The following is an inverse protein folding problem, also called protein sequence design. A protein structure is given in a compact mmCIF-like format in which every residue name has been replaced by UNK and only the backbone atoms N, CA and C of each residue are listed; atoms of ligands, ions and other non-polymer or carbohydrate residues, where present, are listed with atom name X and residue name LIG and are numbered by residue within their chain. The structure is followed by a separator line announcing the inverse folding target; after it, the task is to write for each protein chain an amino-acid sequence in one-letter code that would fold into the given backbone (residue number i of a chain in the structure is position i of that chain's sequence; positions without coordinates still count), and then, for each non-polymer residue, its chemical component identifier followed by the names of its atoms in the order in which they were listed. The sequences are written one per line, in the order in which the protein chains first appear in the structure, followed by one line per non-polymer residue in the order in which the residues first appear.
data_IF_873390592432
#
_entry.id   IF_873390592432
#
_cell.length_a   1.000
_cell.length_b   1.000
_cell.length_c   1.000
_cell.angle_alpha   90.00
_cell.angle_beta   90.00
_cell.angle_gamma   90.00
#
_symmetry.space_group_name_H-M   'P 1'
#
loop_
_entity.id
_entity.type
_entity.pdbx_description
1 polymer ?
#
# COMPACT_ATOMS: atom_id res chain seq x y z
N UNK A 1 -9.10 2.36 14.14
CA UNK A 1 -10.44 2.34 15.07
C UNK A 1 -10.62 3.84 15.69
N UNK A 2 -9.64 3.72 17.10
CA UNK A 2 -10.15 4.41 17.87
C UNK A 2 -10.46 6.47 17.20
N UNK A 3 -9.34 6.56 16.28
CA UNK A 3 -9.22 8.06 15.65
C UNK A 3 -10.54 8.67 14.88
N UNK A 4 -11.18 7.32 14.49
CA UNK A 4 -12.82 7.67 14.08
C UNK A 4 -13.58 7.45 14.85
N UNK A 5 -13.39 6.59 15.81
CA UNK A 5 -14.46 6.55 17.02
C UNK A 5 -14.34 8.04 17.66
N UNK A 6 -13.48 8.42 17.87
CA UNK A 6 -12.78 10.18 18.94
C UNK A 6 -13.60 11.07 17.99
N UNK A 7 -14.12 11.13 16.93
CA UNK A 7 -14.68 11.68 16.07
C UNK A 7 -16.15 12.20 16.58
N UNK A 8 -16.92 11.15 17.09
CA UNK A 8 -18.34 11.32 17.57
C UNK A 8 -18.71 12.54 18.76
N UNK A 9 -19.75 12.75 18.86
CA UNK A 9 -20.42 13.68 19.76
C UNK A 9 -20.39 12.30 21.10
N UNK A 10 -20.46 11.76 21.34
CA UNK A 10 -20.16 10.82 22.40
C UNK A 10 -19.59 8.88 21.98
N UNK A 11 -18.07 9.09 22.57
CA UNK A 11 -17.62 7.87 22.58
C UNK A 11 -17.70 6.64 23.71
N UNK A 12 -18.55 5.43 23.33
CA UNK A 12 -18.85 4.72 24.66
C UNK A 12 -18.34 3.48 24.71
N UNK A 13 -17.69 3.17 25.75
CA UNK A 13 -16.89 1.66 25.81
C UNK A 13 -17.52 0.50 26.65
N UNK A 14 -17.39 -0.68 26.03
CA UNK A 14 -17.87 -1.61 27.16
C UNK A 14 -17.00 -1.67 28.10
N UNK A 15 -17.85 -2.28 29.21
CA UNK A 15 -17.05 -2.15 30.55
C UNK A 15 -16.01 -3.06 30.77
N UNK A 16 -15.60 -4.14 29.81
CA UNK A 16 -14.72 -5.04 29.42
C UNK A 16 -14.02 -4.85 27.97
N UNK A 17 -13.91 -3.08 27.96
CA UNK A 17 -13.41 -2.82 26.53
C UNK A 17 -11.96 -2.44 26.90
N UNK A 18 -11.07 -1.86 25.97
CA UNK A 18 -9.98 -1.50 26.34
C UNK A 18 -10.15 -0.09 25.02
N UNK A 19 -9.33 0.70 24.95
CA UNK A 19 -8.77 1.79 24.20
C UNK A 19 -6.89 1.93 24.61
N UNK A 20 -6.14 1.64 23.39
CA UNK A 20 -4.92 1.46 23.67
C UNK A 20 -4.29 2.28 22.49
N UNK A 21 -3.42 2.95 22.69
CA UNK A 21 -2.69 3.95 21.80
C UNK A 21 -1.51 3.38 22.11
N UNK A 22 -0.60 2.75 20.77
CA UNK A 22 0.56 1.44 21.29
C UNK A 22 1.54 2.47 20.27
N UNK A 23 1.16 3.20 19.78
CA UNK A 23 2.27 4.45 18.89
C UNK A 23 2.16 3.16 17.26
N UNK A 24 3.48 3.85 16.48
CA UNK A 24 3.74 3.07 15.43
C UNK A 24 4.75 2.36 15.39
N UNK A 25 5.05 1.00 15.35
CA UNK A 25 5.89 0.37 15.13
C UNK A 25 6.28 -0.35 13.75
N UNK A 26 7.34 -0.49 13.44
CA UNK A 26 8.31 -1.37 12.28
C UNK A 26 8.99 -2.23 12.33
N UNK A 27 8.64 -3.53 12.79
CA UNK A 27 9.68 -4.43 13.42
C UNK A 27 9.17 -5.80 11.94
N UNK A 28 10.47 -6.04 11.68
CA UNK A 28 10.55 -7.14 10.68
C UNK A 28 11.31 -8.30 11.06
N UNK A 29 10.95 -9.81 10.26
CA UNK A 29 11.66 -10.76 10.47
C UNK A 29 13.16 -10.56 9.70
N UNK A 30 14.53 -10.79 10.12
CA UNK A 30 15.50 -11.39 9.86
C UNK A 30 15.70 -12.70 9.60
N UNK A 31 16.24 -12.70 7.81
CA UNK A 31 16.75 -14.72 7.80
C UNK A 31 18.21 -14.37 7.82
N UNK A 32 19.16 -13.53 7.31
CA UNK A 32 20.18 -13.90 7.07
C UNK A 32 21.31 -15.25 8.16
N UNK A 33 20.92 -15.30 9.15
CA UNK A 33 21.44 -16.63 10.04
C UNK A 33 20.38 -17.43 9.26
N UNK A 34 19.42 -18.21 9.02
CA UNK A 34 18.76 -19.44 8.82
C UNK A 34 19.26 -19.61 7.34
N UNK A 35 19.65 -18.33 6.33
CA UNK A 35 20.10 -18.71 4.65
C UNK A 35 21.25 -19.53 4.98
N UNK A 36 22.67 -18.64 5.84
CA UNK A 36 23.44 -19.16 6.11
C UNK A 36 23.53 -20.75 6.30
N UNK A 37 22.95 -20.79 7.74
CA UNK A 37 22.53 -22.31 8.03
C UNK A 37 22.19 -23.48 6.98
N UNK A 38 20.89 -22.98 5.94
CA UNK A 38 20.81 -23.54 4.90
C UNK A 38 21.56 -23.36 4.07
N UNK A 39 22.71 -22.88 4.00
CA UNK A 39 23.09 -22.90 2.55
C UNK A 39 22.23 -21.86 1.30
N UNK A 40 21.79 -21.00 1.90
CA UNK A 40 21.01 -20.24 1.11
C UNK A 40 21.79 -18.74 0.67
N UNK A 41 22.59 -18.30 -0.56
CA UNK A 41 23.18 -17.00 -0.96
C UNK A 41 22.14 -16.16 -0.87
N UNK A 42 22.24 -15.28 -0.32
CA UNK A 42 21.01 -13.59 -0.84
C UNK A 42 22.00 -12.72 -1.35
N UNK A 43 22.15 -12.27 -2.68
CA UNK A 43 22.71 -11.14 -3.21
C UNK A 43 21.53 -10.32 -3.01
N UNK A 44 21.78 -9.14 -2.44
CA UNK A 44 21.22 -7.60 -2.91
C UNK A 44 22.27 -6.80 -3.65
N UNK A 45 21.63 -6.34 -4.32
CA UNK A 45 22.05 -5.00 -4.98
C UNK A 45 21.25 -3.96 -5.37
N UNK A 46 21.47 -2.77 -4.99
CA UNK A 46 20.85 -1.76 -4.35
C UNK A 46 21.18 -0.37 -4.88
N UNK A 47 20.65 0.56 -5.01
CA UNK A 47 21.11 2.18 -5.29
C UNK A 47 20.10 2.64 -3.91
N UNK A 48 20.99 3.62 -3.07
CA UNK A 48 20.63 4.53 -2.05
C UNK A 48 20.53 3.98 -0.63
N UNK A 49 21.10 3.80 0.01
CA UNK A 49 21.37 3.88 1.55
C UNK A 49 20.33 3.79 2.49
N UNK A 50 19.38 4.31 2.37
CA UNK A 50 17.54 3.98 2.65
C UNK A 50 16.84 3.14 2.27
N UNK A 51 17.03 2.32 1.18
CA UNK A 51 16.28 1.19 0.06
C UNK A 51 17.04 -0.05 1.37
N UNK A 52 16.26 0.15 1.86
CA UNK A 52 16.26 -0.87 3.38
C UNK A 52 15.55 -2.57 3.05
N UNK A 53 14.46 -2.29 1.87
CA UNK A 53 13.51 -3.81 1.55
C UNK A 53 14.14 -4.89 1.67
N UNK A 54 15.04 -5.34 1.13
CA UNK A 54 16.22 -6.42 1.31
C UNK A 54 17.07 -6.50 2.23
N UNK A 55 17.36 -5.45 2.98
CA UNK A 55 17.85 -6.00 4.27
C UNK A 55 17.82 -7.36 5.29
N UNK A 56 16.44 -7.39 4.80
CA UNK A 56 16.19 -8.95 6.06
C UNK A 56 16.55 -10.00 5.37
N UNK A 57 17.27 -10.36 4.26
CA UNK A 57 18.03 -10.98 3.47
C UNK A 57 19.11 -11.40 3.53
N UNK A 58 20.14 -10.05 4.06
CA UNK A 58 21.52 -10.23 4.06
C UNK A 58 21.85 -9.72 5.31
N UNK A 59 21.42 -9.55 6.73
CA UNK A 59 21.03 -8.92 7.52
C UNK A 59 20.71 -9.48 8.51
N UNK A 60 21.01 -9.61 10.67
CA UNK A 60 19.90 -10.73 11.01
C UNK A 60 19.77 -8.73 11.93
N UNK A 61 19.65 -8.03 11.40
CA UNK A 61 19.15 -6.52 12.07
C UNK A 61 19.13 -5.68 11.30
N UNK A 62 18.46 -4.33 11.37
CA UNK A 62 18.24 -2.99 10.83
C UNK A 62 19.20 -2.45 10.10
N UNK A 63 19.66 -1.11 9.11
CA UNK A 63 20.73 -0.97 9.51
C UNK A 63 20.53 0.61 10.15
N UNK A 64 21.41 1.51 10.38
CA UNK A 64 21.20 2.92 11.22
C UNK A 64 20.16 3.53 10.12
N UNK A 65 20.69 3.44 9.12
CA UNK A 65 20.04 4.34 8.01
C UNK A 65 18.40 3.79 7.89
N UNK A 66 18.37 2.64 7.86
CA UNK A 66 17.02 2.35 7.73
C UNK A 66 16.27 2.95 9.04
N UNK A 67 16.43 2.39 10.20
CA UNK A 67 15.99 3.01 11.55
C UNK A 67 15.92 4.19 11.42
N UNK A 68 16.37 5.19 10.96
CA UNK A 68 16.56 6.63 11.17
C UNK A 68 15.41 7.45 10.22
N UNK A 69 15.41 6.81 8.52
CA UNK A 69 14.60 7.19 8.04
C UNK A 69 12.77 6.52 8.50
N UNK A 70 12.99 5.16 8.63
CA UNK A 70 11.40 4.52 10.09
C UNK A 70 11.07 5.59 10.78
N UNK A 71 12.14 5.87 11.58
CA UNK A 71 11.69 6.80 12.58
C UNK A 71 10.74 8.73 12.30
N UNK A 72 11.97 8.91 11.70
CA UNK A 72 11.69 10.29 11.04
C UNK A 72 9.98 10.24 10.73
N UNK A 73 9.46 9.67 9.41
CA UNK A 73 7.67 9.56 8.93
C UNK A 73 7.37 9.05 10.28
N UNK A 74 7.65 7.70 10.81
CA UNK A 74 6.90 7.41 11.72
C UNK A 74 6.59 8.38 12.50
N UNK A 75 7.32 9.36 13.54
CA UNK A 75 7.21 10.19 14.22
C UNK A 75 6.07 11.63 13.92
N UNK A 76 6.03 11.70 12.81
CA UNK A 76 5.63 12.87 12.08
C UNK A 76 4.13 12.43 12.15
N UNK A 77 3.85 11.32 11.36
CA UNK A 77 2.73 10.75 11.19
C UNK A 77 2.26 10.45 12.96
N UNK A 78 2.80 9.71 13.70
CA UNK A 78 1.91 9.68 15.52
C UNK A 78 1.79 11.01 15.79
N UNK A 79 2.69 11.71 15.83
CA UNK A 79 2.39 13.12 15.81
C UNK A 79 1.01 13.77 15.65
N UNK A 80 0.75 13.96 14.41
CA UNK A 80 -0.80 14.07 14.23
C UNK A 80 -1.68 12.95 14.40
N UNK A 81 -1.39 12.11 14.45
CA UNK A 81 -2.36 11.19 15.11
C UNK A 81 -3.05 11.40 16.69
N UNK A 82 -1.77 11.99 17.29
CA UNK A 82 -2.52 12.12 18.29
C UNK A 82 -3.23 13.69 18.67
N UNK A 83 -2.58 14.52 17.99
CA UNK A 83 -2.70 15.97 17.77
C UNK A 83 -4.63 15.85 17.42
N UNK A 84 -4.67 14.73 16.56
CA UNK A 84 -5.77 14.81 15.88
C UNK A 84 -7.31 14.30 17.12
N UNK A 85 -6.47 12.98 17.50
CA UNK A 85 -7.05 12.92 18.74
C UNK A 85 -7.37 13.33 19.85
N UNK A 86 -6.65 13.98 20.32
CA UNK A 86 -6.35 15.17 21.47
C UNK A 86 -7.65 16.44 21.31
N UNK A 87 -7.14 16.79 19.73
CA UNK A 87 -8.38 18.10 19.55
C UNK A 87 -10.10 17.20 19.40
N UNK A 88 -10.13 15.72 18.60
CA UNK A 88 -11.64 15.10 18.26
C UNK A 88 -12.08 15.55 20.52
N UNK A 89 -11.20 14.91 21.19
CA UNK A 89 -11.35 14.76 22.91
C UNK A 89 -11.21 15.84 23.51
N UNK A 90 -11.26 16.85 22.52
CA UNK A 90 -10.90 17.90 24.20
C UNK A 90 -9.32 18.23 24.93
N UNK A 91 -8.20 16.99 24.06
CA UNK A 91 -7.54 16.96 25.06
C UNK A 91 -6.29 17.86 24.93
N UNK A 92 -5.16 17.87 25.65
CA UNK A 92 -3.85 18.48 25.21
C UNK A 92 -3.20 16.82 24.57
N UNK A 93 -2.35 17.03 23.52
CA UNK A 93 -1.11 15.76 23.06
C UNK A 93 -0.43 15.67 23.47
N UNK A 94 0.21 17.04 24.41
CA UNK A 94 1.59 16.47 24.98
C UNK A 94 0.93 15.89 26.34
N UNK A 95 -0.07 15.93 26.68
CA UNK A 95 -0.60 14.96 28.02
C UNK A 95 -1.18 13.76 27.61
N UNK A 96 -1.46 13.64 26.42
CA UNK A 96 -1.47 12.18 26.07
C UNK A 96 -0.56 11.37 25.69
N UNK A 97 0.55 11.65 25.24
CA UNK A 97 2.16 11.33 25.14
C UNK A 97 2.57 11.07 26.24
N UNK A 98 2.56 12.03 27.22
CA UNK A 98 2.95 11.50 28.68
C UNK A 98 2.42 10.47 29.45
N UNK A 99 0.71 10.24 29.10
CA UNK A 99 0.18 8.77 29.56
C UNK A 99 0.09 7.88 29.01
N UNK A 100 1.22 7.64 27.78
CA UNK A 100 1.38 6.52 27.18
C UNK A 100 2.29 6.16 27.47
N UNK A 101 3.58 7.28 27.95
CA UNK A 101 4.17 6.72 28.61
C UNK A 101 4.69 6.48 29.77
N UNK A 102 3.47 6.79 30.37
CA UNK A 102 3.35 6.54 31.71
C UNK A 102 2.22 5.22 32.37
N UNK A 103 1.72 4.38 31.39
CA UNK A 103 0.65 3.97 31.17
C UNK A 103 0.37 2.61 32.42
N UNK A 104 1.67 1.77 32.26
CA UNK A 104 1.98 0.65 34.10
C UNK A 104 1.49 1.21 34.91
N UNK A 105 1.40 2.90 35.38
CA UNK A 105 1.49 3.39 36.36
C UNK A 105 -0.21 3.46 36.80
N UNK A 106 -0.58 4.22 35.56
CA UNK A 106 -1.84 4.64 35.31
C UNK A 106 -3.04 3.28 35.44
N UNK A 107 -2.35 2.44 34.78
CA UNK A 107 -3.45 1.19 34.58
C UNK A 107 -2.92 0.40 35.80
N UNK A 108 -2.15 0.36 37.12
CA UNK A 108 -2.07 0.14 38.34
C UNK A 108 -3.04 0.89 39.18
N UNK A 109 -3.14 2.17 39.02
CA UNK A 109 -4.28 2.91 39.63
C UNK A 109 -5.33 2.72 39.46
N UNK A 110 -5.83 2.32 38.55
CA UNK A 110 -7.28 1.55 38.34
C UNK A 110 -7.35 0.39 38.27
N UNK A 111 -6.31 -0.47 39.30
CA UNK A 111 -6.57 -1.81 39.27
C UNK A 111 -6.23 -2.75 38.06
N UNK A 112 -6.01 -2.09 36.97
CA UNK A 112 -5.92 -3.47 35.86
C UNK A 112 -6.99 -3.40 34.76
N UNK A 113 -7.95 -2.63 35.35
CA UNK A 113 -9.23 -2.01 34.37
C UNK A 113 -9.03 -1.16 33.66
N UNK A 114 -8.71 -1.51 32.63
CA UNK A 114 -8.48 -0.78 30.92
C UNK A 114 -9.93 -0.32 30.71
N UNK A 115 -10.85 -0.05 30.54
CA UNK A 115 -12.52 0.42 30.36
C UNK A 115 -12.18 1.44 31.64
N UNK A 116 -11.75 1.69 32.64
CA UNK A 116 -11.50 2.70 33.65
C UNK A 116 -10.57 3.38 33.38
N UNK A 117 -9.38 2.74 32.87
CA UNK A 117 -8.40 3.71 32.43
C UNK A 117 -8.47 4.75 31.29
N UNK A 118 -9.06 4.27 30.08
CA UNK A 118 -9.83 4.81 29.17
C UNK A 118 -10.93 6.13 29.34
N UNK A 119 -12.13 5.71 30.18
CA UNK A 119 -12.52 6.45 31.24
C UNK A 119 -11.81 7.92 32.07
N UNK A 120 -10.65 7.31 32.79
CA UNK A 120 -10.33 8.47 33.63
C UNK A 120 -9.31 9.19 32.71
N UNK A 121 -9.01 8.93 31.31
CA UNK A 121 -8.27 9.54 29.76
C UNK A 121 -8.75 10.23 29.61
N UNK A 122 -10.40 10.12 30.09
CA UNK A 122 -11.33 10.93 28.87
C UNK A 122 -11.19 10.43 27.13
N UNK A 123 -10.68 9.28 27.04
CA UNK A 123 -10.68 8.81 25.68
C UNK A 123 -12.15 8.52 25.57
N UNK A 124 -13.00 7.97 26.12
CA UNK A 124 -14.44 7.39 26.09
C UNK A 124 -15.13 8.21 26.89
N UNK A 125 -17.08 8.46 26.94
CA UNK A 125 -17.50 9.23 27.88
C UNK A 125 -18.48 8.38 29.06
N UNK A 126 -18.57 7.41 28.50
CA UNK A 126 -19.20 6.31 29.57
C UNK A 126 -18.94 4.78 29.15
N UNK A 127 -18.97 3.96 29.69
CA UNK A 127 -18.94 2.81 30.10
C UNK A 127 -20.51 2.13 29.83
N UNK A 128 -20.40 1.50 29.34
CA UNK A 128 -21.90 0.86 28.50
C UNK A 128 -21.96 -0.18 28.01
N UNK A 129 -22.71 -1.03 28.49
CA UNK A 129 -23.68 -2.72 27.74
C UNK A 129 -24.15 -2.94 26.55
N UNK A 130 -23.79 -3.63 26.14
CA UNK A 130 -25.20 -3.74 25.22
C UNK A 130 -26.47 -3.53 25.07
N UNK A 131 -27.29 -3.94 26.27
CA UNK A 131 -28.54 -3.61 26.58
C UNK A 131 -28.68 -2.30 26.83
N UNK A 132 -27.91 -1.77 27.66
CA UNK A 132 -27.88 -0.16 27.97
C UNK A 132 -27.78 0.91 26.43
N UNK A 133 -26.83 0.58 25.49
CA UNK A 133 -26.57 0.92 24.36
C UNK A 133 -28.07 0.57 23.30
N UNK A 134 -28.51 -0.74 23.40
CA UNK A 134 -29.74 -0.38 22.24
C UNK A 134 -30.77 0.07 23.14
N UNK A 135 -30.96 -0.05 24.53
CA UNK A 135 -31.97 1.09 25.11
C UNK A 135 -31.54 2.67 24.88
N UNK A 136 -30.94 3.13 24.93
CA UNK A 136 -30.50 4.76 24.36
C UNK A 136 -30.86 4.80 22.94
N UNK A 137 -30.26 4.30 22.61
CA UNK A 137 -30.91 4.04 20.82
C UNK A 137 -31.96 3.80 19.97
N UNK A 138 -32.96 2.88 21.00
CA UNK A 138 -34.57 3.06 20.95
C UNK A 138 -35.02 4.32 21.38
N UNK A 139 -33.97 4.90 22.39
CA UNK A 139 -35.03 6.42 23.07
C UNK A 139 -34.75 7.32 21.87
N UNK A 140 -33.94 7.55 20.88
CA UNK A 140 -33.30 8.44 20.10
C UNK A 140 -34.11 8.18 18.85
N UNK A 141 -33.82 6.89 18.24
CA UNK A 141 -34.73 6.27 16.62
C UNK A 141 -35.99 6.14 16.81
N UNK A 142 -36.62 5.30 15.83
CA UNK A 142 -37.50 4.34 15.65
C UNK A 142 -37.25 2.99 16.33
N UNK A 143 -38.29 2.91 17.46
CA UNK A 143 -38.47 1.61 18.08
C UNK A 143 -38.86 0.54 16.77
N UNK A 144 -37.29 -0.82 17.05
CA UNK A 144 -37.68 -1.87 15.90
C UNK A 144 -38.88 -2.97 16.70
N UNK A 145 -39.21 -3.60 15.26
CA UNK A 145 -39.96 -5.03 15.59
C UNK A 145 -39.15 -6.02 15.85
N UNK A 146 -37.81 -6.10 15.61
CA UNK A 146 -36.81 -6.99 15.90
C UNK A 146 -36.11 -6.84 17.07
N UNK A 147 -35.31 -7.91 17.43
CA UNK A 147 -34.94 -8.44 18.86
C UNK A 147 -33.99 -7.40 19.09
N UNK A 148 -33.46 -6.47 18.13
CA UNK A 148 -32.68 -5.81 18.75
C UNK A 148 -33.04 -3.98 19.19
N UNK A 149 -34.70 -4.02 19.37
CA UNK A 149 -34.89 -2.74 20.15
C UNK A 149 -35.41 -1.61 19.25
N UNK A 150 -34.39 -1.47 18.19
CA UNK A 150 -34.46 -0.08 17.67
C UNK A 150 -34.37 -0.38 15.67
N UNK A 151 -34.53 0.12 15.03
CA UNK A 151 -34.56 0.38 13.53
C UNK A 151 -32.91 0.60 12.95
N UNK A 152 -32.30 -0.29 12.40
CA UNK A 152 -31.24 -0.55 11.84
C UNK A 152 -31.28 -0.80 10.50
N UNK A 153 -29.93 -0.02 9.37
CA UNK A 153 -29.25 -0.55 8.49
C UNK A 153 -28.30 -0.97 8.14
N UNK A 154 -27.63 -1.97 8.15
CA UNK A 154 -26.73 -2.55 7.85
C UNK A 154 -25.86 -1.57 6.32
N UNK A 155 -24.21 -1.34 6.37
CA UNK A 155 -24.18 -0.20 5.73
C UNK A 155 -23.67 -0.61 4.31
N UNK A 156 -23.52 -1.67 4.12
CA UNK A 156 -23.52 -2.73 2.48
C UNK A 156 -25.35 -2.50 2.17
N UNK A 157 -26.33 -2.63 2.86
CA UNK A 157 -27.47 -2.52 2.27
C UNK A 157 -27.61 -0.99 2.34
N UNK A 158 -27.56 -0.20 3.12
CA UNK A 158 -27.37 1.63 2.69
C UNK A 158 -26.75 1.74 1.35
N UNK A 159 -25.39 1.21 1.18
CA UNK A 159 -24.74 1.95 0.50
C UNK A 159 -25.11 0.97 -1.56
N UNK A 160 -25.99 -0.15 -1.14
CA UNK A 160 -26.54 -0.75 -2.29
C UNK A 160 -27.85 -0.04 -2.25
N UNK A 161 -28.45 0.72 -1.75
CA UNK A 161 -29.57 1.51 -1.84
C UNK A 161 -29.23 2.50 -2.07
N UNK A 162 -28.26 3.59 -2.16
CA UNK A 162 -27.58 4.71 -2.79
C UNK A 162 -27.45 4.77 -4.28
N UNK A 163 -26.80 3.60 -4.32
CA UNK A 163 -26.13 3.33 -6.03
C UNK A 163 -27.15 2.57 -6.74
N UNK A 164 -28.09 2.35 -6.41
CA UNK A 164 -29.07 1.28 -7.11
C UNK A 164 -29.56 1.59 -8.46
N UNK A 165 -29.15 2.93 -9.43
CA UNK A 165 -29.21 3.67 -10.41
C UNK A 165 -27.87 3.41 -11.43
N UNK A 166 -27.50 2.55 -12.33
CA UNK A 166 -26.23 2.90 -13.27
C UNK A 166 -26.22 4.29 -13.85
N UNK A 167 -25.07 4.95 -13.07
CA UNK A 167 -24.79 6.23 -14.02
C UNK A 167 -25.03 6.08 -15.28
N UNK A 168 -26.33 7.23 -15.87
CA UNK A 168 -26.37 7.47 -17.53
C UNK A 168 -25.07 8.34 -17.96
N UNK A 169 -24.89 7.85 -19.20
CA UNK A 169 -23.96 8.24 -19.96
C UNK A 169 -24.05 9.73 -19.88
N UNK A 170 -22.62 10.51 -19.58
CA UNK A 170 -22.85 12.08 -19.28
C UNK A 170 -21.25 12.39 -20.48
N UNK A 171 -21.24 13.41 -21.12
CA UNK A 171 -20.49 14.01 -22.28
C UNK A 171 -19.36 14.47 -20.88
N UNK A 172 -19.84 14.76 -19.59
CA UNK A 172 -18.64 15.39 -18.54
C UNK A 172 -18.21 14.25 -17.58
N UNK A 173 -17.52 13.67 -17.96
CA UNK A 173 -17.13 12.38 -17.04
C UNK A 173 -16.04 12.68 -16.16
N UNK A 174 -15.28 12.50 -15.27
CA UNK A 174 -14.16 12.61 -14.67
C UNK A 174 -14.07 10.96 -14.32
N UNK A 175 -12.98 9.89 -15.00
CA UNK A 175 -12.71 8.01 -15.14
C UNK A 175 -11.68 8.37 -13.58
N UNK A 176 -12.05 7.59 -12.93
CA UNK A 176 -11.14 6.88 -11.99
C UNK A 176 -11.04 5.72 -12.30
N UNK A 177 -10.01 5.43 -12.22
CA UNK A 177 -9.01 4.38 -12.49
C UNK A 177 -8.04 4.65 -11.12
N UNK A 178 -8.32 3.04 -10.72
CA UNK A 178 -7.85 2.63 -9.05
C UNK A 178 -6.77 1.62 -9.31
N UNK A 179 -5.40 1.78 -8.92
CA UNK A 179 -4.21 1.29 -9.36
C UNK A 179 -3.88 0.77 -7.35
N UNK A 180 -4.34 -0.08 -7.14
CA UNK A 180 -4.00 -1.19 -5.38
C UNK A 180 -3.77 -2.04 -5.24
N UNK A 181 -2.47 -1.86 -4.52
CA UNK A 181 -1.33 -3.21 -3.94
C UNK A 181 -0.42 -3.52 -4.94
N UNK A 182 0.27 -4.00 -5.14
CA UNK A 182 1.51 -4.45 -5.85
C UNK A 182 1.89 -4.23 -7.34
N UNK A 183 2.66 -3.69 -7.74
CA UNK A 183 2.60 -3.73 -9.26
C UNK A 183 3.59 -4.71 -9.96
N UNK A 184 2.85 -5.32 -10.56
CA UNK A 184 3.59 -6.63 -11.38
C UNK A 184 3.42 -6.65 -12.86
N UNK A 185 3.83 -7.56 -13.23
CA UNK A 185 4.65 -7.89 -14.58
C UNK A 185 2.87 -8.15 -15.62
N UNK A 186 2.46 -8.06 -16.89
CA UNK A 186 1.60 -8.11 -17.49
C UNK A 186 -0.28 -8.25 -16.71
N UNK A 187 -0.62 -9.00 -16.43
CA UNK A 187 -2.21 -8.87 -16.10
C UNK A 187 -1.73 -9.38 -14.31
N UNK A 188 -2.61 -8.04 -14.27
CA UNK A 188 -2.54 -8.02 -12.40
C UNK A 188 -3.35 -9.36 -11.84
N UNK A 189 -3.60 -10.14 -10.77
CA UNK A 189 -4.56 -10.41 -9.81
C UNK A 189 -5.45 -9.29 -9.54
N UNK A 190 -6.62 -10.04 -8.61
CA UNK A 190 -6.91 -9.21 -7.59
C UNK A 190 -6.23 -8.59 -6.75
N UNK A 191 -6.11 -7.29 -5.73
CA UNK A 191 -5.42 -6.81 -5.28
C UNK A 191 -3.95 -6.33 -5.73
N UNK A 192 -3.81 -6.78 -7.06
CA UNK A 192 -2.08 -6.17 -7.42
C UNK A 192 -2.63 -5.03 -8.43
N UNK A 193 -1.31 -4.53 -9.41
CA UNK A 193 -1.91 -3.74 -10.33
C UNK A 193 -0.88 -4.33 -11.44
N UNK A 194 -1.59 -4.80 -12.24
CA UNK A 194 -0.74 -5.50 -13.69
C UNK A 194 -0.74 -4.43 -14.81
N UNK A 195 0.60 -4.19 -15.27
CA UNK A 195 0.90 -3.11 -15.42
C UNK A 195 0.40 -3.30 -17.13
N UNK A 196 -0.21 -4.29 -17.64
CA UNK A 196 -0.70 -4.29 -18.95
C UNK A 196 -2.34 -3.56 -18.59
N UNK A 197 -2.90 -4.58 -17.62
CA UNK A 197 -4.23 -4.41 -16.97
C UNK A 197 -4.62 -2.51 -16.68
N UNK A 198 -3.57 -2.36 -16.09
CA UNK A 198 -3.79 -0.88 -15.52
C UNK A 198 -3.46 0.11 -16.68
N UNK A 199 -2.38 0.05 -17.25
CA UNK A 199 -2.39 0.49 -18.92
C UNK A 199 -3.73 0.76 -19.70
N UNK A 200 -4.14 -0.35 -19.80
CA UNK A 200 -5.14 -0.45 -20.70
C UNK A 200 -6.42 0.06 -20.24
N UNK A 201 -6.57 0.16 -18.97
CA UNK A 201 -7.84 0.78 -18.46
C UNK A 201 -7.32 2.74 -18.12
N UNK A 202 -6.11 3.15 -18.15
CA UNK A 202 -6.03 4.28 -18.77
C UNK A 202 -6.21 4.88 -19.83
N UNK A 203 -5.51 3.63 -20.82
CA UNK A 203 -5.60 4.12 -22.39
C UNK A 203 -7.59 4.17 -22.41
N UNK A 204 -8.33 3.01 -21.94
CA UNK A 204 -9.90 3.16 -22.19
C UNK A 204 -10.38 4.78 -21.84
N UNK A 205 -9.91 4.98 -21.09
CA UNK A 205 -10.55 6.43 -20.10
C UNK A 205 -10.03 7.53 -21.51
N UNK A 206 -8.57 7.12 -21.82
CA UNK A 206 -8.01 8.48 -22.87
C UNK A 206 -8.96 8.41 -23.92
N UNK A 207 -9.78 7.12 -24.56
CA UNK A 207 -10.26 6.82 -25.84
C UNK A 207 -11.55 7.19 -25.65
N UNK A 208 -12.08 7.35 -24.62
CA UNK A 208 -13.59 7.50 -24.48
C UNK A 208 -13.53 9.12 -24.34
N UNK A 209 -14.52 8.80 -25.47
CA UNK A 209 -15.23 10.96 -25.91
C UNK A 209 -15.66 11.47 -25.07
N UNK A 210 -16.16 10.77 -23.96
CA UNK A 210 -17.57 11.37 -22.58
C UNK A 210 -16.10 11.13 -21.45
N UNK A 211 -15.19 10.98 -21.54
CA UNK A 211 -14.09 11.28 -20.29
C UNK A 211 -13.61 12.06 -20.81
N UNK A 212 -13.34 13.41 -20.18
CA UNK A 212 -12.77 14.70 -20.02
C UNK A 212 -11.55 14.58 -18.95
N UNK A 213 -11.36 14.08 -18.05
CA UNK A 213 -9.84 14.01 -17.40
C UNK A 213 -10.32 12.57 -16.62
N UNK A 214 -9.16 12.40 -15.87
CA UNK A 214 -8.60 11.40 -15.63
C UNK A 214 -8.28 11.27 -14.04
N UNK A 215 -8.81 10.74 -13.56
CA UNK A 215 -7.83 10.57 -11.70
C UNK A 215 -7.32 8.91 -11.70
N UNK A 216 -6.29 9.08 -11.26
CA UNK A 216 -5.43 7.65 -10.70
C UNK A 216 -5.34 7.49 -9.25
N UNK A 217 -6.14 6.55 -9.07
CA UNK A 217 -6.08 6.83 -7.32
C UNK A 217 -4.94 5.66 -6.95
N UNK A 218 -4.12 5.84 -5.87
CA UNK A 218 -2.78 5.30 -5.96
C UNK A 218 -2.89 4.51 -4.71
N UNK A 219 -3.09 3.45 -4.43
CA UNK A 219 -2.47 3.14 -3.10
C UNK A 219 -1.24 1.39 -3.22
N UNK A 220 -0.38 1.89 -3.15
CA UNK A 220 0.82 1.44 -3.71
C UNK A 220 1.71 1.12 -2.86
N UNK A 221 2.96 -0.32 -2.64
CA UNK A 221 4.00 -0.17 -2.40
C UNK A 221 4.86 0.26 -3.17
N UNK A 222 4.75 -0.12 -4.74
CA UNK A 222 5.54 0.14 -5.62
C UNK A 222 5.27 -1.38 -6.02
N UNK A 223 6.37 -1.91 -7.04
CA UNK A 223 6.81 -3.49 -7.41
C UNK A 223 7.63 -3.05 -8.27
N UNK A 224 7.36 -4.42 -9.64
CA UNK A 224 8.07 -4.25 -11.22
C UNK A 224 8.51 -2.84 -11.53
N UNK A 225 9.42 -2.46 -11.84
CA UNK A 225 10.29 -1.33 -13.05
C UNK A 225 9.64 -1.44 -13.93
N UNK A 226 9.25 -2.37 -14.82
CA UNK A 226 8.60 -2.42 -16.34
C UNK A 226 7.13 -1.74 -16.17
N UNK A 227 6.65 -2.37 -15.59
CA UNK A 227 5.34 -2.43 -15.32
C UNK A 227 4.79 -1.05 -14.85
N UNK A 228 5.48 -0.55 -13.89
CA UNK A 228 5.24 1.23 -14.04
C UNK A 228 5.59 2.09 -14.74
N UNK A 229 6.49 2.16 -15.32
CA UNK A 229 6.83 2.38 -16.68
C UNK A 229 5.50 2.65 -17.96
N UNK A 230 4.92 1.34 -17.88
CA UNK A 230 3.90 1.57 -18.82
C UNK A 230 2.75 1.81 -18.64
N UNK A 231 2.26 2.10 -16.92
CA UNK A 231 1.92 3.01 -16.53
C UNK A 231 1.46 4.12 -16.50
N UNK A 232 3.25 4.63 -16.40
CA UNK A 232 3.39 6.28 -16.13
C UNK A 232 3.12 6.47 -17.59
N UNK A 233 3.61 6.01 -18.56
CA UNK A 233 3.74 6.25 -20.14
C UNK A 233 2.31 6.08 -20.04
N UNK A 234 1.26 5.72 -20.28
CA UNK A 234 -0.40 6.12 -20.23
C UNK A 234 -0.71 7.50 -19.73
N UNK A 235 -0.18 7.56 -18.69
CA UNK A 235 -0.48 8.85 -18.04
C UNK A 235 -0.09 9.66 -18.79
N UNK A 236 1.11 9.72 -19.28
CA UNK A 236 1.58 10.98 -20.30
C UNK A 236 1.11 11.19 -21.19
N UNK A 237 0.59 10.19 -22.44
CA UNK A 237 -0.02 10.03 -23.23
C UNK A 237 -1.69 10.52 -23.13
N UNK A 238 -1.98 10.29 -22.37
CA UNK A 238 -3.53 10.96 -21.74
C UNK A 238 -3.29 12.02 -21.34
N UNK A 239 -2.18 13.12 -21.10
CA UNK A 239 -2.15 14.52 -20.88
C UNK A 239 -2.14 14.77 -22.20
N UNK A 240 -0.83 14.79 -23.15
CA UNK A 240 -0.68 14.47 -24.50
C UNK A 240 -2.01 14.85 -25.26
N UNK A 241 -3.04 13.68 -25.38
CA UNK A 241 -4.32 13.70 -25.47
C UNK A 241 -5.20 15.04 -25.32
N UNK A 242 -4.95 15.67 -24.23
CA UNK A 242 -5.35 16.97 -23.80
C UNK A 242 -6.55 16.40 -22.55
N UNK A 243 -6.20 15.44 -22.02
CA UNK A 243 -7.27 14.95 -20.62
C UNK A 243 -6.56 15.21 -19.72
N UNK A 244 -6.65 16.02 -18.76
CA UNK A 244 -6.07 16.15 -17.54
C UNK A 244 -6.14 14.90 -16.64
N UNK A 245 -4.23 14.70 -15.97
CA UNK A 245 -4.27 13.34 -15.20
C UNK A 245 -4.03 14.13 -14.10
N UNK A 246 -4.83 13.48 -12.36
CA UNK A 246 -4.72 14.49 -11.16
C UNK A 246 -4.13 12.69 -10.60
N UNK A 247 -3.78 12.83 -9.86
CA UNK A 247 -3.33 11.41 -8.86
C UNK A 247 -4.12 11.78 -7.74
N UNK A 248 -4.69 10.71 -6.96
CA UNK A 248 -4.69 11.04 -5.68
C UNK A 248 -4.70 9.59 -4.75
N UNK A 249 -3.54 9.93 -4.14
CA UNK A 249 -2.81 9.35 -3.01
C UNK A 249 -3.87 8.52 -1.69
N UNK A 250 -3.45 6.99 -1.69
CA UNK A 250 -4.53 6.94 -0.50
C UNK A 250 -3.50 6.62 0.97
N UNK A 251 -3.45 5.52 1.03
CA UNK A 251 -2.72 5.35 2.40
C UNK A 251 -0.55 5.40 2.50
N UNK A 252 -0.63 4.58 1.21
CA UNK A 252 0.87 4.15 0.53
C UNK A 252 0.62 4.66 -0.85
N UNK A 253 1.97 5.66 -1.58
CA UNK A 253 1.99 5.77 -2.77
C UNK A 253 3.46 5.97 -3.19
N UNK A 254 4.50 4.53 -2.76
CA UNK A 254 5.70 4.59 -2.92
C UNK A 254 6.54 4.13 -4.24
N UNK A 255 7.54 4.54 -4.60
CA UNK A 255 8.73 3.59 -4.94
C UNK A 255 8.11 3.36 -6.68
N UNK A 256 7.64 2.52 -6.87
CA UNK A 256 6.84 2.08 -8.13
C UNK A 256 5.26 2.73 -8.23
N UNK A 257 4.69 2.95 -7.10
CA UNK A 257 3.62 3.79 -6.47
C UNK A 257 3.89 5.24 -6.84
N UNK A 258 5.13 5.73 -6.79
CA UNK A 258 5.10 7.27 -6.74
C UNK A 258 6.02 7.22 -8.21
N UNK A 259 6.25 6.55 -9.31
CA UNK A 259 6.83 5.93 -10.59
C UNK A 259 4.95 6.43 -11.27
N UNK A 260 4.19 6.08 -11.04
CA UNK A 260 3.35 5.84 -11.71
C UNK A 260 2.16 7.08 -11.59
N UNK A 261 2.56 8.20 -10.62
CA UNK A 261 2.32 9.07 -9.82
C UNK A 261 2.80 10.06 -10.40
N UNK A 262 3.93 10.44 -10.63
CA UNK A 262 5.01 11.91 -10.87
C UNK A 262 5.01 12.41 -12.10
N UNK A 263 4.52 12.08 -12.77
CA UNK A 263 3.76 13.10 -14.20
C UNK A 263 2.28 13.16 -14.48
N UNK A 264 1.98 13.28 -13.15
CA UNK A 264 0.21 13.78 -12.59
C UNK A 264 0.36 15.57 -13.20
N UNK A 265 -0.88 16.09 -13.69
CA UNK A 265 -0.66 17.44 -13.46
C UNK A 265 -0.70 18.09 -11.62
N UNK A 266 -1.19 17.22 -11.12
CA UNK A 266 -1.65 17.59 -9.93
C UNK A 266 -1.36 15.96 -8.96
N UNK A 267 -0.99 16.29 -7.75
CA UNK A 267 -0.80 15.31 -6.69
C UNK A 267 -1.35 15.68 -5.40
N UNK A 268 -2.44 15.09 -5.30
CA UNK A 268 -3.39 14.75 -3.92
C UNK A 268 -2.71 13.80 -2.78
N UNK A 269 -2.30 13.81 -1.91
CA UNK A 269 -2.25 12.96 -1.04
C UNK A 269 -2.84 13.89 0.93
N UNK A 270 -3.20 12.83 1.18
CA UNK A 270 -2.96 12.84 2.90
C UNK A 270 -1.75 13.76 3.45
N UNK A 271 -1.83 14.52 4.74
CA UNK A 271 -0.21 14.70 5.00
C UNK A 271 0.25 13.34 5.84
N UNK A 272 -0.82 12.48 6.65
CA UNK A 272 -0.34 11.06 6.62
C UNK A 272 0.06 9.90 5.56
N UNK A 273 -0.28 10.36 4.22
CA UNK A 273 -0.02 9.59 2.98
C UNK A 273 1.55 8.90 3.50
N UNK A 274 2.36 7.67 3.26
CA UNK A 274 3.16 7.46 2.84
C UNK A 274 3.95 6.86 1.67
N UNK A 275 5.28 8.04 1.26
CA UNK A 275 5.20 7.97 -0.01
C UNK A 275 7.13 8.60 -0.45
N UNK A 276 7.29 8.40 -1.68
CA UNK A 276 8.72 8.41 -1.62
C UNK A 276 9.29 7.06 -2.27
N UNK A 277 10.67 6.65 -1.30
CA UNK A 277 10.86 5.63 -1.29
C UNK A 277 11.63 5.45 -3.28
N UNK A 278 11.82 6.60 -3.42
CA UNK A 278 12.39 6.74 -4.86
C UNK A 278 13.88 6.06 -4.75
N UNK A 279 13.74 4.93 -5.33
CA UNK A 279 15.00 4.04 -5.58
C UNK A 279 14.27 2.70 -5.77
N UNK A 280 15.63 1.79 -6.58
CA UNK A 280 15.45 0.23 -7.35
C UNK A 280 16.15 -0.06 -6.61
N UNK A 281 15.98 -1.37 -6.77
CA UNK A 281 17.05 -2.82 -5.68
C UNK A 281 16.74 -4.09 -6.67
N UNK A 282 17.49 -5.09 -6.77
CA UNK A 282 17.37 -6.31 -7.19
C UNK A 282 17.85 -7.46 -5.84
N UNK A 283 17.39 -8.34 -6.22
CA UNK A 283 17.70 -9.65 -4.80
C UNK A 283 17.73 -10.60 -5.52
N UNK A 284 18.61 -11.70 -5.54
CA UNK A 284 19.34 -13.21 -6.29
C UNK A 284 19.17 -13.72 -5.19
N UNK A 285 19.10 -15.23 -5.29
CA UNK A 285 19.40 -16.19 -4.70
C UNK A 285 19.90 -17.34 -5.26
N UNK A 286 20.81 -17.82 -4.75
CA UNK A 286 21.47 -18.90 -4.82
C UNK A 286 21.50 -19.95 -4.25
N UNK A 287 21.34 -21.47 -3.92
CA UNK A 287 21.26 -22.78 -3.28
C UNK A 287 22.25 -23.35 -3.26
N UNK A 288 23.48 -23.39 -4.20
CA UNK A 288 24.43 -25.10 -4.42
C UNK A 288 24.59 -25.43 -3.17
N UNK A 289 24.92 -24.89 -2.03
CA UNK A 289 25.10 -25.18 -0.96
C UNK A 289 24.30 -25.92 -0.20
N UNK A 290 22.95 -25.43 -0.64
CA UNK A 290 21.75 -26.16 0.43
C UNK A 290 21.51 -27.44 -0.72
N UNK A 291 21.62 -27.23 -1.72
CA UNK A 291 21.35 -28.15 -2.57
C UNK A 291 23.02 -29.55 -2.34
N UNK A 292 24.04 -29.21 -2.30
CA UNK A 292 25.41 -29.84 -1.83
C UNK A 292 25.04 -30.81 -0.26
N UNK A 293 24.09 -30.32 0.56
CA UNK A 293 23.87 -30.82 1.97
C UNK A 293 22.80 -31.62 1.60
N UNK A 294 22.19 -31.91 0.51
CA UNK A 294 21.14 -33.09 0.33
C UNK A 294 21.69 -33.82 -0.96
N UNK A 295 22.45 -34.01 -1.10
CA UNK A 295 23.42 -34.75 -2.24
C UNK A 295 23.63 -33.93 -3.74
N UNK A 296 22.82 -33.38 -4.12
CA UNK A 296 22.54 -32.49 -5.12
C UNK A 296 23.47 -31.97 -6.11
N UNK A 297 23.94 -32.03 -7.36
CA UNK A 297 25.47 -30.71 -7.25
C UNK A 297 24.65 -30.69 -9.15
N UNK A 298 25.09 -29.36 -9.74
CA UNK A 298 24.75 -28.93 -10.94
C UNK A 298 25.99 -28.91 -11.73
N UNK A 299 26.02 -29.13 -12.53
CA UNK A 299 27.38 -29.76 -13.59
C UNK A 299 26.31 -29.38 -15.07
N UNK A 300 27.32 -28.66 -15.63
CA UNK A 300 27.26 -29.15 -17.63
C UNK A 300 27.94 -27.49 -18.04
N UNK A 301 27.89 -27.61 -19.28
CA UNK A 301 28.57 -27.13 -20.14
C UNK A 301 27.61 -25.53 -21.00
N UNK A 302 28.00 -24.42 -21.36
CA UNK A 302 27.74 -23.58 -22.25
C UNK A 302 28.55 -23.29 -23.35
N UNK A 303 27.95 -22.61 -24.32
CA UNK A 303 28.40 -21.84 -25.25
C UNK A 303 29.14 -20.60 -25.75
N UNK A 304 28.82 -19.87 -24.37
CA UNK A 304 29.41 -18.71 -23.76
C UNK A 304 29.46 -18.84 -21.94
N UNK A 305 30.19 -18.00 -21.69
CA UNK A 305 29.83 -17.63 -19.82
C UNK A 305 28.79 -17.56 -19.66
N UNK A 306 27.65 -16.83 -20.09
CA UNK A 306 26.76 -16.43 -19.70
C UNK A 306 25.81 -17.56 -19.95
N UNK A 307 25.63 -18.27 -20.59
CA UNK A 307 24.79 -19.19 -20.64
C UNK A 307 24.90 -20.32 -18.94
N UNK A 308 24.01 -20.25 -18.44
CA UNK A 308 23.71 -20.44 -17.01
C UNK A 308 24.30 -19.64 -15.93
N UNK A 309 24.21 -18.61 -16.47
CA UNK A 309 24.90 -17.88 -15.64
C UNK A 309 24.36 -17.22 -14.12
N UNK A 310 22.75 -17.27 -14.40
CA UNK A 310 21.75 -17.12 -14.04
C UNK A 310 20.74 -18.13 -13.18
N UNK A 311 21.74 -19.19 -12.99
CA UNK A 311 20.62 -20.60 -12.50
C UNK A 311 21.14 -20.47 -11.10
N UNK A 312 19.97 -20.36 -9.78
CA UNK A 312 20.12 -20.48 -8.94
C UNK A 312 20.48 -21.55 -8.00
N UNK A 313 20.83 -22.91 -8.86
CA UNK A 313 21.48 -23.77 -8.32
C UNK A 313 23.21 -23.92 -8.67
N UNK A 314 23.16 -23.01 -9.31
CA UNK A 314 25.31 -22.12 -9.12
C UNK A 314 25.39 -21.26 -8.50
N UNK A 315 26.84 -21.03 -7.89
CA UNK A 315 27.14 -19.17 -7.37
C UNK A 315 27.42 -18.83 -8.17
N UNK A 316 26.91 -17.56 -7.79
CA UNK A 316 26.73 -16.37 -8.73
C UNK A 316 28.08 -15.88 -9.27
N UNK A 317 28.25 -15.89 -10.69
CA UNK A 317 29.53 -15.09 -11.19
C UNK A 317 29.09 -13.72 -10.63
N UNK A 318 30.70 -13.10 -10.48
CA UNK A 318 30.39 -11.96 -9.97
C UNK A 318 30.24 -10.83 -10.64
N UNK A 319 30.67 -11.41 -12.59
CA UNK A 319 30.33 -10.37 -13.66
C UNK A 319 28.94 -10.18 -13.62
N UNK A 320 28.30 -11.24 -13.17
CA UNK A 320 26.67 -11.01 -13.47
C UNK A 320 26.26 -9.75 -12.24
N UNK A 321 26.83 -9.96 -11.27
CA UNK A 321 26.66 -8.96 -9.96
C UNK A 321 26.95 -7.86 -10.73
N UNK A 322 27.98 -7.59 -11.00
CA UNK A 322 28.38 -6.06 -11.64
C UNK A 322 27.01 -5.84 -13.24
N UNK A 323 26.65 -6.49 -13.71
CA UNK A 323 25.87 -6.31 -14.85
C UNK A 323 24.60 -6.05 -13.69
N UNK A 324 24.02 -6.13 -13.23
CA UNK A 324 23.13 -6.62 -12.24
C UNK A 324 23.17 -5.19 -11.53
N UNK A 325 24.45 -4.61 -11.12
CA UNK A 325 24.46 -3.23 -10.62
C UNK A 325 24.60 -2.13 -11.48
N UNK A 326 25.19 -2.66 -12.65
CA UNK A 326 25.05 -1.12 -13.75
C UNK A 326 23.75 -1.20 -14.15
N UNK A 327 22.72 -2.06 -14.21
CA UNK A 327 21.53 -1.81 -14.43
C UNK A 327 20.90 -1.52 -13.61
N UNK A 328 20.86 -1.67 -12.41
CA UNK A 328 20.09 -0.76 -11.15
C UNK A 328 20.62 0.44 -10.91
N UNK A 329 22.36 0.78 -11.33
CA UNK A 329 22.84 2.35 -11.35
C UNK A 329 21.89 3.02 -12.16
N UNK A 330 22.01 2.32 -13.64
CA UNK A 330 21.24 2.66 -14.62
C UNK A 330 19.11 3.40 -14.11
N UNK A 331 18.69 2.65 -14.29
CA UNK A 331 17.53 2.31 -13.47
C UNK A 331 17.28 3.90 -12.55
N UNK A 332 17.93 3.68 -11.50
CA UNK A 332 17.93 4.93 -10.43
C UNK A 332 18.26 6.43 -11.29
N UNK A 333 19.23 6.38 -12.11
CA UNK A 333 19.69 7.57 -12.76
C UNK A 333 18.46 7.97 -13.79
N UNK A 334 17.60 6.87 -14.15
CA UNK A 334 16.56 7.13 -15.17
C UNK A 334 15.03 7.42 -14.16
N UNK A 335 14.91 7.00 -12.73
CA UNK A 335 13.92 7.33 -12.15
C UNK A 335 14.03 8.61 -11.81
N UNK A 336 14.76 8.63 -10.96
CA UNK A 336 14.95 9.89 -10.81
C UNK A 336 15.31 11.42 -11.58
N UNK A 337 15.64 11.09 -13.04
CA UNK A 337 15.75 12.06 -13.84
C UNK A 337 15.00 12.20 -14.00
N UNK A 338 13.34 11.34 -14.25
CA UNK A 338 12.26 11.53 -14.47
C UNK A 338 11.23 12.07 -13.93
N UNK A 339 11.80 12.17 -12.37
CA UNK A 339 11.22 12.62 -11.31
C UNK A 339 11.67 14.21 -11.44
N UNK A 340 12.80 14.49 -11.74
CA UNK A 340 13.02 15.68 -11.84
C UNK A 340 12.34 16.36 -12.59
N UNK A 341 12.27 15.52 -14.10
CA UNK A 341 11.47 16.39 -15.26
C UNK A 341 10.15 16.75 -14.81
N UNK A 342 9.56 15.92 -14.42
CA UNK A 342 7.92 15.67 -14.31
C UNK A 342 7.60 16.68 -13.10
N UNK A 343 8.74 17.01 -12.01
CA UNK A 343 8.71 17.71 -10.48
C UNK A 343 9.26 19.24 -10.85
N UNK A 344 9.54 19.82 -12.37
CA UNK A 344 10.32 20.24 -12.55
C UNK A 344 11.73 20.98 -11.17
N UNK A 345 12.14 20.45 -11.08
CA UNK A 345 13.80 20.01 -10.42
C UNK A 345 15.03 19.70 -10.56
N UNK A 346 15.97 19.90 -10.22
CA UNK A 346 16.91 19.70 -10.61
C UNK A 346 17.29 18.42 -9.64
N UNK A 347 17.85 17.21 -11.15
CA UNK A 347 18.26 16.34 -10.40
C UNK A 347 18.76 15.87 -9.13
N UNK A 348 19.78 16.37 -9.13
CA UNK A 348 20.72 16.64 -7.92
C UNK A 348 20.00 16.81 -6.55
N UNK A 349 18.98 18.10 -6.45
CA UNK A 349 18.16 18.24 -5.45
C UNK A 349 16.96 16.65 -4.86
N UNK A 350 16.64 16.02 -6.54
CA UNK A 350 15.65 15.23 -6.40
C UNK A 350 16.70 13.61 -5.99
N UNK A 351 18.20 13.44 -6.13
CA UNK A 351 18.75 12.31 -5.70
C UNK A 351 19.18 12.79 -3.96
N UNK A 352 19.09 14.18 -3.53
CA UNK A 352 18.85 14.42 -2.16
C UNK A 352 17.64 13.81 -1.26
N UNK A 353 16.63 13.98 -1.82
CA UNK A 353 15.65 13.43 -1.41
C UNK A 353 15.21 11.70 -1.71
N UNK A 354 16.10 11.50 -2.45
CA UNK A 354 15.81 9.88 -3.12
C UNK A 354 16.51 9.10 -1.93
N UNK A 355 17.07 8.08 -2.67
CA UNK A 355 18.20 7.27 -2.44
C UNK A 355 17.03 6.06 -1.44
N UNK A 356 16.02 6.22 -1.72
CA UNK A 356 14.77 4.85 -1.38
C UNK A 356 14.24 5.58 -0.17
N UNK A 357 14.98 6.73 -0.15
CA UNK A 357 14.38 7.45 1.69
C UNK A 357 12.64 7.22 1.56
N UNK A 358 11.77 6.89 2.54
CA UNK A 358 10.56 7.50 2.48
C UNK A 358 10.55 8.62 3.11
N UNK A 359 8.90 9.42 3.08
CA UNK A 359 8.36 10.40 3.45
C UNK A 359 7.07 10.60 3.86
N UNK A 360 6.58 11.01 4.66
CA UNK A 360 4.80 11.41 5.20
C UNK A 360 4.42 12.25 4.12
N UNK A 361 2.88 12.45 3.32
CA UNK A 361 2.44 13.29 2.64
C UNK A 361 3.19 14.79 3.09
N UNK A 362 3.15 14.77 4.39
CA UNK A 362 3.45 16.37 4.51
C UNK A 362 5.23 16.47 4.41
N UNK A 363 6.15 16.20 4.76
CA UNK A 363 7.60 15.97 4.18
C UNK A 363 7.29 16.10 2.76
N UNK A 364 6.77 15.27 1.92
CA UNK A 364 6.54 15.02 0.67
C UNK A 364 6.44 16.10 0.01
N UNK A 365 5.61 16.96 0.36
CA UNK A 365 4.71 18.23 0.11
C UNK A 365 5.74 19.55 0.16
N UNK A 366 6.36 19.30 1.44
CA UNK A 366 8.00 20.11 1.73
C UNK A 366 8.71 19.97 0.60
N UNK A 367 8.80 19.08 0.12
CA UNK A 367 10.23 18.29 -0.89
C UNK A 367 9.70 18.97 -1.91
N UNK A 368 8.18 19.02 -2.44
CA UNK A 368 7.62 19.39 -4.17
C UNK A 368 7.45 18.09 -4.63
N UNK A 369 7.60 16.88 -3.78
CA UNK A 369 7.03 15.61 -4.45
C UNK A 369 5.43 15.37 -4.50
N UNK A 370 4.65 15.82 -3.54
CA UNK A 370 3.32 16.05 -3.76
C UNK A 370 2.95 17.84 -3.96
N UNK A 371 1.47 17.85 -4.32
CA UNK A 371 1.35 19.16 -4.79
C UNK A 371 0.19 20.35 -3.61
N UNK A 372 -0.76 18.93 -3.45
CA UNK A 372 -1.62 19.80 -1.94
C UNK A 372 -2.42 18.51 -1.74
N UNK A 373 -2.79 18.86 -0.28
CA UNK A 373 -3.26 17.40 0.95
C UNK A 373 -4.95 17.99 0.49
N UNK A 374 -5.64 16.34 0.58
CA UNK A 374 -6.84 16.28 -0.09
C UNK A 374 -6.76 14.39 -0.43
N UNK A 375 -8.34 14.47 -0.29
CA UNK A 375 -8.51 12.97 -0.93
C UNK A 375 -8.74 13.27 -2.23
N UNK A 376 -9.44 11.47 -2.80
CA UNK A 376 -10.30 11.84 -3.68
C UNK A 376 -11.43 12.42 -4.41
N UNK A 377 -12.46 13.02 -3.26
CA UNK A 377 -12.79 14.14 -4.07
C UNK A 377 -12.75 15.23 -4.37
N UNK A 378 -11.18 16.11 -3.49
CA UNK A 378 -10.67 16.51 -3.72
C UNK A 378 -9.77 16.55 -5.54
N UNK A 379 -9.17 15.42 -5.45
CA UNK A 379 -8.88 15.14 -6.91
C UNK A 379 -10.07 15.37 -7.87
N UNK A 380 -10.78 14.62 -7.70
CA UNK A 380 -11.68 14.56 -8.66
C UNK A 380 -12.33 16.11 -8.92
N UNK A 381 -12.59 17.40 -7.51
CA UNK A 381 -12.89 18.08 -8.24
C UNK A 381 -11.82 19.26 -9.11
N UNK A 382 -10.74 19.08 -9.03
CA UNK A 382 -9.43 19.63 -9.49
C UNK A 382 -9.51 18.83 -11.07
N UNK A 383 -9.75 17.28 -11.23
CA UNK A 383 -9.57 17.00 -12.56
C UNK A 383 -10.58 17.63 -13.32
N UNK A 384 -12.12 18.01 -13.22
CA UNK A 384 -12.95 18.63 -13.23
C UNK A 384 -12.74 19.88 -13.87
N UNK A 385 -12.60 20.86 -13.25
CA UNK A 385 -12.03 21.82 -13.03
C UNK A 385 -10.63 22.31 -14.22
N UNK A 386 -9.97 21.47 -14.13
CA UNK A 386 -8.54 21.27 -15.25
C UNK A 386 -9.51 21.27 -16.78
N UNK A 387 -10.34 19.91 -16.86
CA UNK A 387 -11.31 19.30 -17.79
C UNK A 387 -11.85 20.93 -18.42
N UNK A 388 -12.59 21.78 -17.11
CA UNK A 388 -13.65 23.05 -17.72
C UNK A 388 -14.94 22.32 -17.97
N UNK A 389 -15.02 21.16 -17.27
CA UNK A 389 -16.22 20.67 -17.68
C UNK A 389 -17.66 21.36 -15.90
N UNK A 390 -16.59 21.98 -15.24
CA UNK A 390 -17.71 22.49 -13.68
C UNK A 390 -18.52 21.20 -12.92
N UNK A 391 -19.11 21.94 -11.99
CA UNK A 391 -19.37 20.87 -10.85
C UNK A 391 -20.77 19.96 -11.36
N UNK A 392 -21.14 20.12 -12.89
CA UNK A 392 -22.08 18.72 -13.55
C UNK A 392 -21.66 17.48 -14.15
N UNK A 393 -20.57 17.22 -13.64
CA UNK A 393 -19.61 16.41 -14.01
C UNK A 393 -19.97 15.07 -13.29
N UNK A 394 -19.63 13.93 -13.76
CA UNK A 394 -20.19 12.33 -13.41
C UNK A 394 -18.45 11.89 -13.10
N UNK A 395 -18.59 11.37 -11.75
CA UNK A 395 -17.21 10.16 -11.59
C UNK A 395 -17.48 9.41 -12.29
N UNK A 396 -16.79 8.05 -12.46
CA UNK A 396 -17.06 6.47 -13.35
C UNK A 396 -15.68 6.18 -12.73
N UNK A 397 -16.04 4.99 -12.00
CA UNK A 397 -15.15 4.09 -12.24
C UNK A 397 -14.64 3.03 -13.46
N UNK A 398 -13.40 2.87 -13.92
CA UNK A 398 -13.22 2.38 -14.82
C UNK A 398 -12.33 1.52 -14.46
N UNK A 399 -12.98 0.66 -14.53
CA UNK A 399 -12.89 -1.25 -13.95
C UNK A 399 -12.71 -2.17 -15.23
N UNK A 400 -11.45 -3.38 -14.85
CA UNK A 400 -11.85 -4.83 -15.56
C UNK A 400 -13.38 -5.16 -15.93
N UNK A 401 -13.81 -5.12 -17.14
CA UNK A 401 -15.02 -5.99 -17.13
C UNK A 401 -14.77 -7.73 -16.67
N UNK A 402 -15.48 -7.99 -15.56
CA UNK A 402 -14.76 -9.67 -15.09
C UNK A 402 -15.30 -10.25 -16.57
N UNK A 403 -14.40 -11.34 -16.44
CA UNK A 403 -15.21 -12.21 -18.13
C UNK A 403 -16.20 -13.37 -16.86
N UNK A 404 -16.90 -14.02 -18.31
CA UNK A 404 -18.03 -14.76 -17.91
C UNK A 404 -17.71 -15.47 -16.52
N UNK A 405 -16.37 -16.23 -16.43
CA UNK A 405 -16.11 -17.20 -15.29
C UNK A 405 -16.00 -16.53 -13.94
N UNK A 406 -15.31 -15.06 -14.29
CA UNK A 406 -14.80 -14.44 -13.11
C UNK A 406 -16.53 -13.73 -12.37
N UNK A 407 -17.85 -13.61 -13.15
CA UNK A 407 -18.59 -13.20 -13.21
C UNK A 407 -19.60 -14.35 -12.40
N UNK A 408 -19.61 -15.38 -13.04
CA UNK A 408 -19.68 -16.58 -12.22
C UNK A 408 -19.59 -16.87 -10.28
N UNK A 409 -17.69 -16.56 -10.66
CA UNK A 409 -17.59 -17.09 -9.09
C UNK A 409 -18.50 -15.57 -8.53
N UNK A 410 -18.42 -14.52 -9.08
CA UNK A 410 -18.61 -13.10 -8.46
C UNK A 410 -20.37 -13.25 -7.73
N UNK A 411 -21.03 -14.14 -8.53
CA UNK A 411 -22.44 -14.50 -8.18
C UNK A 411 -22.22 -15.75 -7.57
N UNK A 412 -21.54 -16.63 -7.62
CA UNK A 412 -21.62 -17.69 -6.30
C UNK A 412 -20.88 -17.44 -5.24
N UNK A 413 -20.48 -16.40 -5.31
CA UNK A 413 -19.85 -15.71 -4.03
C UNK A 413 -20.84 -14.72 -3.20
N UNK A 414 -21.74 -14.72 -3.95
CA UNK A 414 -22.93 -13.60 -3.55
C UNK A 414 -23.76 -14.56 -2.89
N UNK A 415 -24.02 -15.90 -3.26
CA UNK A 415 -25.35 -16.86 -3.21
C UNK A 415 -24.81 -17.95 -2.05
N UNK A 416 -23.98 -16.91 -1.09
CA UNK A 416 -23.13 -18.46 0.34
C UNK A 416 -22.42 -19.73 -0.28
N UNK A 417 -22.23 -19.91 -1.12
CA UNK A 417 -21.75 -21.26 -1.65
C UNK A 417 -20.33 -21.14 -1.49
N UNK A 418 -19.54 -19.96 -1.21
CA UNK A 418 -18.27 -20.22 -0.74
C UNK A 418 -17.94 -20.52 0.57
N UNK A 419 -19.33 -20.43 1.72
CA UNK A 419 -19.12 -20.57 2.51
C UNK A 419 -19.03 -22.00 2.82
N UNK A 420 -19.67 -22.89 2.31
CA UNK A 420 -20.07 -24.48 1.66
C UNK A 420 -18.30 -24.70 1.43
N UNK A 421 -17.70 -24.10 0.41
CA UNK A 421 -16.20 -24.56 0.15
C UNK A 421 -15.01 -24.53 1.06
N UNK A 422 -15.43 -23.37 2.03
CA UNK A 422 -14.46 -23.45 3.17
C UNK A 422 -14.39 -24.56 3.90
N UNK A 423 -15.84 -24.82 4.15
CA UNK A 423 -15.72 -25.88 5.72
C UNK A 423 -15.76 -27.01 4.68
N UNK A 424 -15.33 -27.46 3.84
CA UNK A 424 -14.94 -29.02 3.22
C UNK A 424 -13.77 -28.99 2.71
N UNK A 425 -12.72 -28.09 2.94
CA UNK A 425 -11.48 -28.38 2.79
C UNK A 425 -10.89 -28.36 1.57
N UNK A 426 -10.97 -27.62 0.63
CA UNK A 426 -10.57 -27.73 -0.68
C UNK A 426 -9.68 -25.98 -0.38
N UNK A 427 -8.72 -26.21 0.18
CA UNK A 427 -7.51 -25.30 0.43
C UNK A 427 -6.40 -25.80 0.24
N UNK A 428 -5.61 -24.98 -0.12
CA UNK A 428 -4.17 -25.04 -0.40
C UNK A 428 -3.54 -25.54 0.88
N UNK A 429 -2.63 -26.14 0.11
CA UNK A 429 -1.70 -26.48 1.74
C UNK A 429 -0.93 -25.01 2.62
N UNK A 430 -0.93 -24.15 2.12
CA UNK A 430 -0.07 -22.83 2.28
C UNK A 430 -1.20 -22.10 3.19
N UNK A 431 -2.61 -22.68 3.23
CA UNK A 431 -3.71 -22.18 4.18
C UNK A 431 -3.67 -22.48 5.60
N UNK A 432 -2.89 -23.15 5.67
CA UNK A 432 -2.49 -23.74 7.35
C UNK A 432 -1.14 -22.87 7.79
N UNK A 433 -0.74 -21.93 6.93
CA UNK A 433 -0.04 -21.05 7.51
C UNK A 433 -0.78 -19.91 8.29
N UNK A 434 -0.34 -19.36 9.47
CA UNK A 434 -0.76 -18.18 10.14
C UNK A 434 -0.14 -16.88 8.64
N UNK A 435 -1.46 -15.77 8.68
CA UNK A 435 -1.03 -14.59 7.34
C UNK A 435 0.03 -14.28 7.43
N UNK A 436 0.91 -13.93 8.37
CA UNK A 436 1.93 -12.76 8.13
C UNK A 436 3.19 -14.14 7.30
N UNK A 437 3.14 -15.10 7.89
CA UNK A 437 4.59 -16.33 7.38
C UNK A 437 3.50 -16.74 6.14
N UNK A 438 2.55 -16.55 5.77
CA UNK A 438 1.84 -17.04 4.46
C UNK A 438 2.31 -16.02 3.30
N UNK A 439 2.00 -14.25 3.62
CA UNK A 439 2.04 -13.55 2.98
C UNK A 439 3.76 -13.49 2.49
N UNK A 440 4.98 -13.65 3.20
CA UNK A 440 6.34 -13.25 3.48
C UNK A 440 6.43 -15.13 2.30
N UNK A 441 6.06 -15.75 2.53
CA UNK A 441 6.35 -17.16 1.82
C UNK A 441 6.07 -16.85 0.28
N UNK A 442 4.79 -16.36 -0.20
CA UNK A 442 4.02 -15.89 -1.41
C UNK A 442 5.41 -14.85 -2.08
N UNK A 443 5.37 -14.14 -1.35
CA UNK A 443 6.52 -12.90 -1.88
C UNK A 443 7.78 -13.37 -2.01
N UNK A 444 8.62 -14.38 -0.75
CA UNK A 444 9.99 -15.42 -1.39
C UNK A 444 9.97 -16.23 -2.83
N UNK A 445 8.32 -16.69 -2.89
CA UNK A 445 8.14 -17.47 -4.47
C UNK A 445 7.81 -16.53 -5.34
N UNK A 446 7.43 -15.25 -5.17
CA UNK A 446 7.45 -14.45 -6.48
C UNK A 446 9.08 -13.83 -6.49
N UNK A 447 9.66 -13.31 -5.76
CA UNK A 447 10.95 -13.18 -5.54
C UNK A 447 11.85 -14.08 -6.01
N UNK A 448 11.57 -15.42 -6.12
CA UNK A 448 12.30 -16.43 -7.11
C UNK A 448 12.32 -16.81 -8.75
N UNK A 449 10.50 -16.41 -8.83
CA UNK A 449 10.67 -16.56 -10.00
C UNK A 449 11.03 -15.87 -10.80
N UNK A 450 11.50 -16.51 -11.80
CA UNK A 450 12.05 -15.27 -13.14
C UNK A 450 10.65 -14.98 -14.30
N UNK A 451 10.34 -14.21 -14.36
CA UNK A 451 9.37 -13.63 -15.57
C UNK A 451 9.55 -14.69 -16.44
N UNK A 452 8.12 -15.25 -16.69
CA UNK A 452 8.02 -16.04 -17.85
C UNK A 452 8.15 -15.73 -19.10
N UNK A 453 8.18 -14.65 -19.63
CA UNK A 453 8.72 -13.64 -20.89
C UNK A 453 9.74 -13.08 -21.66
N UNK A 454 10.94 -13.82 -21.25
CA UNK A 454 12.00 -13.26 -21.51
C UNK A 454 12.66 -12.37 -21.06
N UNK A 455 12.48 -12.15 -20.08
CA UNK A 455 13.11 -10.54 -19.38
C UNK A 455 14.47 -11.42 -18.79
N UNK A 456 14.91 -9.98 -17.95
CA UNK A 456 16.57 -9.88 -17.11
C UNK A 456 15.85 -11.49 -16.15
N UNK A 457 16.51 -12.22 -15.68
CA UNK A 457 16.43 -13.01 -14.65
C UNK A 457 16.24 -12.92 -13.29
N UNK A 458 16.19 -11.58 -13.22
CA UNK A 458 16.30 -10.54 -11.96
C UNK A 458 15.17 -9.40 -11.96
N UNK A 459 14.05 -9.66 -10.76
CA UNK A 459 13.23 -8.95 -10.48
C UNK A 459 13.48 -7.46 -10.23
N UNK A 460 14.60 -6.87 -10.93
CA UNK A 460 14.34 -4.97 -10.72
C UNK A 460 12.98 -4.46 -10.25
N UNK A 461 12.94 -3.79 -9.04
CA UNK A 461 12.08 -4.09 -8.26
C UNK A 461 12.26 -2.01 -7.74
N UNK A 462 11.08 -1.71 -8.16
CA UNK A 462 10.68 -0.58 -7.38
C UNK A 462 9.64 -0.79 -5.93
N UNK A 463 10.11 -0.77 -5.33
CA UNK A 463 9.24 -1.68 -3.74
C UNK A 463 9.17 -1.03 -2.41
N UNK A 464 8.52 -0.48 -1.53
CA UNK A 464 8.78 -0.38 -0.61
C UNK A 464 8.03 -1.51 0.48
N UNK A 465 8.89 -1.72 1.21
CA UNK A 465 8.19 -2.17 2.62
C UNK A 465 7.88 -1.09 3.62
N UNK A 466 6.93 -0.24 3.46
CA UNK A 466 6.24 0.44 4.17
C UNK A 466 5.54 0.64 5.34
N UNK A 467 4.33 -0.91 5.01
CA UNK A 467 3.57 -0.88 6.17
C UNK A 467 4.53 -0.94 7.42
N UNK A 468 3.20 -0.42 8.36
CA UNK A 468 3.24 -0.55 9.62
C UNK A 468 2.32 -1.32 10.27
N UNK A 469 2.48 -1.97 11.44
CA UNK A 469 1.35 -2.83 12.24
C UNK A 469 0.96 -2.04 13.40
#
# INVERSE_FOLDING_TARGET
GYLLAAQADEVWLHPQGAVLLEGLGRYRTYFADAFEKFGIEAHLFRVGEYKSAGEPYIRADSSPEADEADLYWMNDVWSRHLADIAAARKLDAATLAAQIDDYPNLLHAVQGDLAKLALSQKLVDALVTRDELETRLAATGAVGEDEHGFRQIGLNAFSQRLNAMPPMPNPNTVAVVVAEGEIVDGEGEPGTIGGETTSALIRRAREDENVKAVVLRVNSPGGSVFPSELIRREVELTKAAGKPVVVSMGDLAASGGYWISMNADRIYADPSTITGSIGIFGLFFNVPEAMGKVGLNTDGVGTTWLAGAFDPARPLDPRVGNMIQDVLNSGYDDFIGKVATARGQDKAAIDHIARGRVWSGAQAKQHGLVDEFGGLDAAVADAAKRAKIGDEHVTRYVEKTPGVFESMLIEASRSGATALLREHGFLSPLSLLREPARTELERLQRLMHAPANGGLPIAVQAHCECGVR
#
